data_IF_264830871576
#
_entry.id   IF_264830871576
#
_cell.length_a   1.000
_cell.length_b   1.000
_cell.length_c   1.000
_cell.angle_alpha   90.00
_cell.angle_beta   90.00
_cell.angle_gamma   90.00
#
_symmetry.space_group_name_H-M   'P 1'
#
loop_
_entity.id
_entity.type
_entity.pdbx_description
1 polymer ?
#
# COMPACT_ATOMS: atom_id res chain seq x y z
N UNK A 1 28.56 -14.58 8.02
CA UNK A 1 27.55 -15.94 6.87
C UNK A 1 27.67 -16.96 7.81
N UNK A 2 26.38 -17.48 7.88
CA UNK A 2 26.06 -18.99 8.27
C UNK A 2 26.86 -20.19 7.59
N UNK A 3 26.76 -21.57 7.48
CA UNK A 3 27.19 -22.23 7.35
C UNK A 3 26.45 -23.08 6.79
N UNK A 4 26.38 -24.09 5.70
CA UNK A 4 25.12 -24.88 5.00
C UNK A 4 25.63 -26.29 4.54
N UNK A 5 25.36 -27.52 5.46
CA UNK A 5 25.31 -28.58 5.09
C UNK A 5 24.82 -29.09 3.58
N UNK A 6 24.18 -28.32 3.10
CA UNK A 6 23.16 -28.54 1.99
C UNK A 6 23.08 -27.52 0.90
N UNK A 7 22.83 -27.59 -0.19
CA UNK A 7 22.31 -26.58 -1.29
C UNK A 7 20.94 -26.03 -0.46
N UNK A 8 19.84 -27.10 -0.16
CA UNK A 8 18.36 -27.36 0.25
C UNK A 8 18.63 -26.55 1.60
N UNK A 9 19.36 -26.85 2.67
CA UNK A 9 19.60 -25.87 3.80
C UNK A 9 20.01 -24.11 3.37
N UNK A 10 20.64 -24.06 2.26
CA UNK A 10 21.06 -22.54 2.15
C UNK A 10 19.90 -21.90 1.21
N UNK A 11 19.21 -22.89 0.56
CA UNK A 11 17.61 -22.11 0.20
C UNK A 11 16.80 -22.05 1.11
N UNK A 12 16.60 -22.87 1.87
CA UNK A 12 15.57 -22.75 3.16
C UNK A 12 15.78 -21.45 4.00
N UNK A 13 17.44 -21.33 4.19
CA UNK A 13 17.93 -20.08 5.37
C UNK A 13 17.13 -18.58 4.17
N UNK A 14 17.59 -18.24 2.88
CA UNK A 14 17.21 -17.51 1.89
C UNK A 14 16.18 -17.40 1.86
N UNK A 15 15.48 -18.13 1.56
CA UNK A 15 13.54 -17.94 1.99
C UNK A 15 13.24 -17.44 3.00
N UNK A 16 13.68 -18.00 4.06
CA UNK A 16 12.91 -17.47 5.44
C UNK A 16 13.30 -16.24 5.64
N UNK A 17 14.78 -15.16 5.39
CA UNK A 17 15.05 -14.03 5.47
C UNK A 17 14.97 -13.91 4.16
N UNK A 18 14.16 -13.82 2.87
CA UNK A 18 13.09 -13.31 2.29
C UNK A 18 12.13 -12.84 2.77
N UNK A 19 10.90 -13.89 3.10
CA UNK A 19 9.52 -14.00 4.10
C UNK A 19 9.96 -13.12 5.16
N UNK A 20 10.83 -12.95 5.73
CA UNK A 20 11.23 -12.05 7.09
C UNK A 20 11.18 -10.43 6.79
N UNK A 21 11.66 -10.11 5.09
CA UNK A 21 11.47 -9.01 4.67
C UNK A 21 10.04 -8.15 4.23
N UNK A 22 9.02 -9.29 4.35
CA UNK A 22 7.42 -9.04 4.36
C UNK A 22 7.06 -8.06 4.82
N UNK A 23 7.34 -7.54 6.42
CA UNK A 23 6.72 -6.80 7.12
C UNK A 23 7.72 -5.27 6.37
N UNK A 24 8.84 -5.47 6.32
CA UNK A 24 8.92 -3.65 5.56
C UNK A 24 8.72 -3.62 4.35
N UNK A 25 8.16 -4.28 3.70
CA UNK A 25 8.37 -4.10 2.15
C UNK A 25 6.63 -3.97 2.09
N UNK A 26 5.69 -4.35 3.26
CA UNK A 26 4.54 -3.83 3.45
C UNK A 26 4.50 -2.49 4.10
N UNK A 27 5.09 -2.03 4.88
CA UNK A 27 5.51 -0.42 5.20
C UNK A 27 5.72 0.15 4.48
N UNK A 28 6.49 -0.23 3.60
CA UNK A 28 7.14 0.79 2.64
C UNK A 28 6.01 0.92 1.34
N UNK A 29 5.20 -0.10 1.18
CA UNK A 29 4.18 0.02 0.52
C UNK A 29 2.89 0.41 1.07
N UNK A 30 2.58 0.83 2.38
CA UNK A 30 2.03 1.57 2.77
C UNK A 30 1.80 3.03 3.20
N UNK A 31 3.30 3.54 3.14
CA UNK A 31 3.94 4.70 3.07
C UNK A 31 3.27 5.03 1.80
N UNK A 32 3.64 4.49 1.13
CA UNK A 32 3.45 5.28 -1.00
C UNK A 32 2.30 5.02 -1.07
N UNK A 33 1.18 4.24 -0.71
CA UNK A 33 0.11 4.33 -0.76
C UNK A 33 -0.48 5.67 0.12
N UNK A 34 0.04 6.06 0.67
CA UNK A 34 -0.65 7.09 1.58
C UNK A 34 -0.19 8.50 1.04
N UNK A 35 1.50 8.29 0.71
CA UNK A 35 1.86 9.44 -0.39
C UNK A 35 1.09 9.84 -1.66
N UNK A 36 0.72 8.28 -1.99
CA UNK A 36 -0.30 8.68 -3.24
C UNK A 36 -1.66 9.28 -3.24
N UNK A 37 -2.37 8.69 -1.80
CA UNK A 37 -3.41 9.52 -1.27
C UNK A 37 -3.24 11.30 -1.19
N UNK A 38 -2.16 11.32 -0.50
CA UNK A 38 -1.67 12.87 -0.31
C UNK A 38 -1.56 13.53 -1.49
N UNK A 39 -1.38 13.03 -2.20
CA UNK A 39 -0.39 13.76 -3.97
C UNK A 39 -2.38 13.85 -4.45
N UNK A 40 -2.81 13.29 -4.48
CA UNK A 40 -3.91 12.59 -5.60
C UNK A 40 -5.47 12.99 -4.99
N UNK A 41 -5.34 12.99 -4.05
CA UNK A 41 -6.74 13.31 -3.23
C UNK A 41 -6.56 14.61 -2.05
N UNK A 42 -6.00 14.05 -1.23
CA UNK A 42 -5.78 15.73 -0.65
C UNK A 42 -5.26 16.97 -0.87
N UNK A 43 -4.28 17.23 -1.50
CA UNK A 43 -3.66 18.29 -2.35
C UNK A 43 -4.47 18.57 -3.28
N UNK A 44 -4.71 17.62 -4.17
CA UNK A 44 -5.79 17.77 -5.24
C UNK A 44 -7.04 18.34 -5.43
N UNK A 45 -7.50 18.07 -4.96
CA UNK A 45 -9.20 18.38 -4.13
C UNK A 45 -9.51 18.54 -2.28
N UNK A 46 -10.61 19.73 -2.67
CA UNK A 46 -11.10 20.55 -1.10
C UNK A 46 -12.22 20.17 -1.25
N UNK A 47 -13.01 19.62 -0.34
CA UNK A 47 -14.36 18.70 -0.57
C UNK A 47 -15.44 20.28 0.25
N UNK A 48 -16.29 20.77 -0.36
CA UNK A 48 -16.96 21.98 -0.21
C UNK A 48 -18.37 21.19 0.97
N UNK A 49 -18.35 20.22 1.04
CA UNK A 49 -19.62 19.84 2.01
C UNK A 49 -19.21 19.02 2.93
N UNK A 50 -18.49 18.13 3.00
CA UNK A 50 -17.87 17.53 4.44
C UNK A 50 -16.65 17.67 4.62
N UNK A 51 -16.66 17.27 5.80
CA UNK A 51 -15.36 17.82 6.58
C UNK A 51 -14.02 16.46 6.32
N UNK A 52 -13.02 16.42 6.58
CA UNK A 52 -11.90 15.39 5.85
C UNK A 52 -11.50 15.19 7.18
N UNK A 53 -11.51 13.76 7.69
CA UNK A 53 -11.18 12.88 8.55
C UNK A 53 -9.82 12.60 8.44
N UNK A 54 -9.21 12.40 7.50
CA UNK A 54 -7.98 11.70 7.34
C UNK A 54 -8.04 10.37 7.33
N UNK A 55 -9.03 9.37 7.56
CA UNK A 55 -9.21 8.03 7.53
C UNK A 55 -8.81 7.66 6.35
N UNK A 56 -9.32 7.69 4.69
CA UNK A 56 -8.58 7.33 4.18
C UNK A 56 -6.87 7.16 3.79
N UNK A 57 -6.09 8.08 3.90
CA UNK A 57 -4.70 8.34 4.12
C UNK A 57 -4.27 6.95 5.27
N UNK A 58 -5.20 6.92 6.17
CA UNK A 58 -4.60 6.23 7.32
C UNK A 58 -5.00 4.56 7.30
N UNK A 59 -6.18 4.20 6.56
CA UNK A 59 -7.09 3.52 6.06
C UNK A 59 -6.44 2.42 5.76
N UNK A 60 -5.30 2.40 5.04
CA UNK A 60 -4.89 1.27 4.27
C UNK A 60 -4.01 -0.09 5.89
N UNK A 61 -4.19 -1.20 5.48
CA UNK A 61 -3.35 -1.97 6.06
C UNK A 61 -2.44 -2.92 4.71
N UNK A 62 -1.71 -3.65 5.86
CA UNK A 62 -1.31 -4.87 5.10
C UNK A 62 -1.10 -6.23 5.51
N UNK A 63 -1.64 -7.73 5.08
CA UNK A 63 -1.34 -8.54 6.15
C UNK A 63 -0.46 -9.66 5.03
N UNK A 64 0.46 -10.12 6.42
CA UNK A 64 1.29 -11.25 5.62
C UNK A 64 1.15 -12.66 5.53
N UNK A 65 1.11 -13.21 4.27
CA UNK A 65 0.71 -14.66 4.16
C UNK A 65 2.26 -15.07 4.09
N UNK A 66 2.11 -16.98 3.91
CA UNK A 66 3.49 -17.26 4.03
C UNK A 66 4.70 -16.94 3.01
N UNK A 67 4.15 -16.34 1.88
CA UNK A 67 5.24 -15.67 0.40
C UNK A 67 4.97 -14.65 0.30
N UNK A 68 4.10 -13.69 0.68
CA UNK A 68 3.43 -12.33 -0.22
C UNK A 68 3.03 -11.47 1.36
N UNK A 69 3.07 -10.59 0.61
CA UNK A 69 2.29 -9.42 1.25
C UNK A 69 1.24 -8.51 0.80
N UNK A 70 -0.09 -8.51 0.97
CA UNK A 70 -1.40 -8.15 0.41
C UNK A 70 -1.45 -6.40 1.33
N UNK A 71 -1.57 -5.61 0.54
CA UNK A 71 -1.87 -3.64 0.83
C UNK A 71 -3.52 -3.69 0.53
N UNK A 72 -4.26 -3.25 1.19
CA UNK A 72 -5.57 -3.44 1.21
C UNK A 72 -6.13 -2.59 1.99
N UNK A 73 -7.69 -2.06 1.79
CA UNK A 73 -8.47 -1.12 3.30
C UNK A 73 -9.73 -2.33 3.60
N UNK A 74 -9.14 -2.36 4.67
CA UNK A 74 -10.16 -3.42 5.39
C UNK A 74 -11.67 -3.01 5.31
N UNK A 75 -12.89 -3.29 4.40
CA UNK A 75 -14.00 -3.53 4.35
C UNK A 75 -14.53 -1.95 4.09
N UNK A 76 -13.63 -1.41 3.27
CA UNK A 76 -13.84 -0.46 2.36
C UNK A 76 -13.67 0.87 3.23
N UNK A 77 -13.95 1.83 3.44
CA UNK A 77 -14.00 2.81 4.68
C UNK A 77 -15.34 3.52 4.30
N UNK A 78 -16.53 2.83 5.38
CA UNK A 78 -18.02 3.08 5.01
C UNK A 78 -17.86 4.43 5.68
N UNK A 79 -18.78 5.80 4.74
CA UNK A 79 -19.46 7.02 5.02
C UNK A 79 -20.52 7.37 4.60
N UNK A 80 -21.17 7.87 5.37
CA UNK A 80 -22.51 8.10 5.13
C UNK A 80 -22.77 9.24 4.54
N UNK A 81 -23.27 9.39 3.00
CA UNK A 81 -23.32 11.06 2.38
C UNK A 81 -24.84 11.74 3.30
N UNK A 82 -24.10 13.06 2.63
CA UNK A 82 -25.30 14.10 3.23
C UNK A 82 -26.74 13.86 2.75
N UNK A 83 -27.01 12.73 1.76
CA UNK A 83 -28.21 12.95 1.24
C UNK A 83 -28.48 11.24 2.52
N UNK A 84 -27.75 10.59 2.81
CA UNK A 84 -28.28 9.66 4.21
C UNK A 84 -27.70 8.29 3.92
N UNK A 85 -27.22 8.29 2.47
CA UNK A 85 -26.62 6.58 1.76
C UNK A 85 -25.19 6.57 2.37
N UNK A 86 -25.22 5.66 2.56
CA UNK A 86 -23.92 4.56 3.12
C UNK A 86 -23.12 4.46 1.68
N UNK A 87 -21.77 4.89 1.77
CA UNK A 87 -21.22 4.77 0.90
C UNK A 87 -19.74 3.99 0.88
N UNK A 88 -18.75 3.31 -0.25
CA UNK A 88 -17.71 2.88 -0.26
C UNK A 88 -16.63 4.20 -0.52
N UNK A 89 -16.15 5.13 0.32
CA UNK A 89 -15.25 5.95 0.41
C UNK A 89 -14.00 6.05 -0.47
N UNK A 90 -13.46 4.58 -0.43
CA UNK A 90 -12.26 4.46 -1.24
C UNK A 90 -12.44 4.22 -2.74
N UNK A 91 -13.58 3.20 -2.88
CA UNK A 91 -13.84 3.54 -4.45
C UNK A 91 -14.61 4.82 -4.97
N UNK A 92 -15.54 5.35 -4.41
CA UNK A 92 -16.08 6.67 -4.46
C UNK A 92 -14.92 7.58 -5.04
N UNK A 93 -13.78 7.81 -4.14
CA UNK A 93 -12.53 8.68 -4.25
C UNK A 93 -11.42 8.41 -5.03
N UNK A 94 -11.38 6.69 -5.91
CA UNK A 94 -10.59 6.39 -6.41
C UNK A 94 -11.16 6.66 -8.04
N UNK A 95 -12.23 6.14 -7.87
CA UNK A 95 -12.87 5.90 -9.41
C UNK A 95 -13.95 7.55 -9.66
N UNK A 96 -14.25 8.17 -8.96
CA UNK A 96 -15.34 9.51 -8.44
C UNK A 96 -16.89 8.86 -8.53
N UNK A 97 -17.25 9.71 -8.54
CA UNK A 97 -18.55 9.48 -8.45
C UNK A 97 -19.25 10.90 -9.01
N UNK A 98 -20.81 10.29 -10.04
CA UNK A 98 -21.91 11.54 -10.11
C UNK A 98 -22.69 11.72 -8.56
N UNK A 99 -23.91 12.23 -9.28
CA UNK A 99 -25.01 12.68 -8.33
C UNK A 99 -25.12 14.28 -8.07
N UNK A 100 -25.49 14.75 -6.93
CA UNK A 100 -26.03 16.23 -6.38
C UNK A 100 -24.20 16.84 -6.37
N UNK A 101 -23.51 16.21 -5.42
CA UNK A 101 -22.00 16.49 -5.21
C UNK A 101 -20.86 15.61 -5.83
N UNK A 102 -21.03 15.62 -7.81
CA UNK A 102 -19.91 15.01 -8.12
C UNK A 102 -18.68 15.09 -8.14
N UNK A 103 -17.90 14.31 -7.87
CA UNK A 103 -16.71 14.20 -7.96
C UNK A 103 -15.66 13.25 -8.88
N UNK A 104 -14.66 14.39 -9.13
CA UNK A 104 -13.63 13.28 -10.44
C UNK A 104 -13.16 12.20 -10.04
N UNK A 105 -12.82 11.25 -10.85
CA UNK A 105 -11.68 10.34 -10.56
C UNK A 105 -10.20 10.91 -9.72
N UNK A 106 -9.58 10.16 -8.83
CA UNK A 106 -8.49 10.70 -8.50
C UNK A 106 -7.81 9.64 -8.80
N UNK A 107 -7.40 8.48 -9.11
CA UNK A 107 -6.76 7.50 -9.37
C UNK A 107 -5.72 7.56 -8.66
N UNK A 108 -5.78 7.45 -7.36
CA UNK A 108 -4.85 7.22 -6.38
C UNK A 108 -4.17 6.27 -6.48
N UNK A 109 -4.97 5.04 -6.51
CA UNK A 109 -4.98 4.23 -6.16
C UNK A 109 -3.95 3.04 -7.84
N UNK A 110 -4.11 3.64 -8.90
CA UNK A 110 -3.56 3.19 -10.20
C UNK A 110 -2.18 4.70 -10.54
N UNK A 111 -2.21 5.80 -9.28
CA UNK A 111 -0.87 5.94 -9.25
C UNK A 111 -0.22 5.49 -8.30
N UNK A 112 -0.50 4.87 -6.82
CA UNK A 112 0.14 4.30 -6.03
C UNK A 112 0.83 2.89 -6.98
N UNK A 113 0.03 2.19 -7.42
CA UNK A 113 0.65 1.05 -8.47
C UNK A 113 1.80 1.33 -9.26
N UNK A 114 1.25 2.50 -10.43
CA UNK A 114 2.52 3.22 -11.45
C UNK A 114 3.68 3.33 -10.55
N UNK A 115 3.52 4.27 -9.66
CA UNK A 115 4.89 4.74 -9.19
C UNK A 115 5.84 3.51 -7.64
N UNK A 116 4.94 2.62 -7.64
CA UNK A 116 5.70 1.68 -7.12
C UNK A 116 6.13 0.61 -8.67
N UNK A 117 5.83 0.67 -9.53
CA UNK A 117 6.50 -0.55 -10.29
C UNK A 117 7.60 0.53 -10.89
N UNK A 118 7.45 1.69 -10.92
CA UNK A 118 8.36 2.45 -11.56
C UNK A 118 9.92 2.70 -10.81
N UNK A 119 9.21 2.85 -9.56
CA UNK A 119 10.67 2.91 -8.50
C UNK A 119 11.22 1.74 -8.35
N UNK A 120 10.72 0.76 -8.49
CA UNK A 120 11.02 -1.13 -8.19
C UNK A 120 10.72 -0.78 -6.48
N UNK A 121 10.02 -0.30 -6.24
CA UNK A 121 9.79 -0.20 -4.05
C UNK A 121 9.60 -1.42 -3.48
N UNK A 122 8.94 -2.48 -4.36
CA UNK A 122 9.00 -3.70 -3.62
C UNK A 122 10.49 -4.61 -3.45
N UNK A 123 11.19 -4.43 -4.67
CA UNK A 123 12.45 -5.08 -5.46
C UNK A 123 13.61 -4.29 -4.51
N UNK A 124 13.51 -2.67 -4.33
CA UNK A 124 14.48 -1.88 -3.46
C UNK A 124 14.13 -2.00 -2.14
N UNK A 125 12.97 -2.45 -1.18
CA UNK A 125 13.07 -3.05 -0.02
C UNK A 125 13.24 -4.12 0.51
N UNK A 126 13.05 -4.80 -0.47
CA UNK A 126 13.80 -6.23 -0.03
C UNK A 126 14.70 -6.39 0.04
N UNK A 127 15.99 -5.88 -1.10
CA UNK A 127 17.31 -5.60 -1.43
C UNK A 127 17.87 -4.73 -0.01
N UNK A 128 17.40 -3.72 0.24
CA UNK A 128 17.48 -3.23 1.65
C UNK A 128 17.44 -4.00 2.67
N UNK A 129 16.47 -4.47 2.83
CA UNK A 129 16.07 -5.67 4.25
C UNK A 129 17.42 -6.65 3.99
N UNK A 130 17.52 -7.55 3.25
CA UNK A 130 18.74 -8.52 2.81
C UNK A 130 19.89 -8.04 3.38
N UNK A 131 20.26 -6.69 2.83
CA UNK A 131 21.80 -6.06 3.03
C UNK A 131 22.36 -5.84 4.51
N UNK A 132 20.66 -4.92 5.29
CA UNK A 132 21.02 -5.03 6.61
C UNK A 132 21.17 -6.31 7.38
N UNK A 133 20.64 -7.60 7.09
CA UNK A 133 21.01 -9.12 7.49
C UNK A 133 22.53 -9.00 6.95
N UNK A 134 23.42 -8.52 6.39
CA UNK A 134 24.47 -9.02 5.85
C UNK A 134 24.78 -9.67 4.63
N UNK A 135 23.26 -9.91 3.56
CA UNK A 135 23.86 -10.14 2.98
C UNK A 135 24.21 -9.55 1.13
N UNK A 136 24.86 -9.96 0.56
CA UNK A 136 25.60 -8.91 -0.94
C UNK A 136 24.40 -9.68 -1.89
N UNK A 137 23.93 -8.59 -2.00
CA UNK A 137 22.85 -8.34 -3.55
C UNK A 137 23.54 -7.85 -4.98
N UNK A 138 23.73 -9.20 -5.73
CA UNK A 138 24.50 -8.21 -7.12
C UNK A 138 22.82 -8.04 -8.05
#
# INVERSE_FOLDING_TARGET
MPTFKSVDAALSYVMKKANDALPYIGQELKELLRESIQMNVYSAYSPRVYERTGALGEGAIYEIYSNRVDIFFPSGLGHTSVTGRSVDVVEWVDKGHGGLFPMKATNFWSGFIIGAMAENTPKKALVSYLESQGFTVY
#
